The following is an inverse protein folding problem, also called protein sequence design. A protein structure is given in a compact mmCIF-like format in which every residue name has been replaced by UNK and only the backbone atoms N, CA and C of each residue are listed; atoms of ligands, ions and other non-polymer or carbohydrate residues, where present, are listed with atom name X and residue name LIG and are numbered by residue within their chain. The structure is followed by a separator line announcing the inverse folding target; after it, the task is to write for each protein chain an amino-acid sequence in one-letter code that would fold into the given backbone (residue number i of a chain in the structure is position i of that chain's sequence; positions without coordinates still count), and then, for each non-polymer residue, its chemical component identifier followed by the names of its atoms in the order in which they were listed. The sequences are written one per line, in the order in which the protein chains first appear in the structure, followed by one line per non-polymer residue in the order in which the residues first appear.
data_IF_510448875375
#
_entry.id   IF_510448875375
#
_cell.length_a   1.000
_cell.length_b   1.000
_cell.length_c   1.000
_cell.angle_alpha   90.00
_cell.angle_beta   90.00
_cell.angle_gamma   90.00
#
_symmetry.space_group_name_H-M   'P 1'
#
loop_
_entity.id
_entity.type
_entity.pdbx_description
1 polymer ?
#
# COMPACT_ATOMS: atom_id res chain seq x y z
N UNK A 1 -3.22 -33.62 5.46
CA UNK A 1 -1.42 -33.24 5.26
C UNK A 1 -1.61 -31.85 6.30
N UNK A 2 -1.26 -31.69 7.71
CA UNK A 2 -1.41 -31.08 8.78
C UNK A 2 -0.72 -29.92 8.04
N UNK A 3 -1.45 -28.88 7.52
CA UNK A 3 -0.89 -27.46 7.30
C UNK A 3 -0.06 -27.07 8.75
N UNK A 4 1.30 -27.08 8.27
CA UNK A 4 2.31 -26.21 9.53
C UNK A 4 1.83 -24.68 9.32
N UNK A 5 1.09 -23.88 9.79
CA UNK A 5 0.99 -22.47 9.79
C UNK A 5 2.33 -22.08 10.53
N UNK A 6 3.88 -21.80 9.74
CA UNK A 6 4.88 -21.29 10.73
C UNK A 6 4.58 -19.88 11.01
N UNK A 7 3.89 -19.61 12.09
CA UNK A 7 3.91 -18.05 12.89
C UNK A 7 4.84 -17.70 12.83
N UNK A 8 5.69 -16.73 12.58
CA UNK A 8 6.37 -15.86 12.49
C UNK A 8 6.05 -14.90 13.77
N UNK A 9 6.19 -15.07 14.96
CA UNK A 9 6.53 -14.48 15.90
C UNK A 9 7.30 -13.02 15.77
N UNK A 10 7.41 -12.28 15.28
CA UNK A 10 7.73 -10.80 14.99
C UNK A 10 7.99 -10.82 16.42
N UNK A 11 9.03 -11.24 17.42
CA UNK A 11 9.45 -10.84 18.86
C UNK A 11 9.78 -9.07 18.21
N UNK A 12 9.05 -8.43 19.17
CA UNK A 12 9.71 -6.87 19.34
C UNK A 12 10.77 -6.79 19.72
N UNK A 13 12.11 -7.12 19.14
CA UNK A 13 13.32 -6.90 19.63
C UNK A 13 13.23 -5.07 19.86
N UNK A 14 13.59 -5.02 20.73
CA UNK A 14 13.85 -3.07 21.18
C UNK A 14 15.49 -2.96 21.19
N UNK A 15 15.76 -3.15 19.70
CA UNK A 15 17.10 -3.39 19.85
C UNK A 15 17.37 -1.71 19.27
N UNK A 16 18.03 -1.45 19.92
CA UNK A 16 18.34 0.47 20.17
C UNK A 16 18.82 0.89 18.57
N UNK A 17 18.77 1.53 17.78
CA UNK A 17 18.64 2.17 16.11
C UNK A 17 20.62 1.87 15.85
N UNK A 18 20.91 1.52 16.92
CA UNK A 18 22.50 1.61 16.73
C UNK A 18 23.21 0.34 16.50
N UNK A 19 22.16 -1.06 16.86
CA UNK A 19 22.45 -2.18 16.50
C UNK A 19 21.82 -2.56 15.05
N UNK A 20 20.47 -1.95 14.71
CA UNK A 20 20.09 -2.54 13.67
C UNK A 20 21.01 -2.29 12.60
N UNK A 21 21.46 -0.65 12.32
CA UNK A 21 22.67 -0.08 11.70
C UNK A 21 23.67 -0.81 11.54
N UNK A 22 24.02 -1.80 12.68
CA UNK A 22 25.46 -2.64 12.13
C UNK A 22 25.04 -3.74 11.83
N UNK A 23 23.35 -4.65 12.44
CA UNK A 23 23.00 -5.50 11.40
C UNK A 23 22.74 -5.65 9.62
N UNK A 24 22.45 -4.52 9.30
CA UNK A 24 22.50 -4.10 8.18
C UNK A 24 24.06 -4.10 7.32
N UNK A 25 24.84 -2.73 7.96
CA UNK A 25 26.13 -2.61 7.23
C UNK A 25 27.16 -4.38 7.30
N UNK A 26 26.31 -5.34 8.25
CA UNK A 26 27.30 -6.61 8.42
C UNK A 26 26.24 -7.49 7.34
N UNK A 27 25.04 -7.38 6.64
CA UNK A 27 24.59 -7.82 6.01
C UNK A 27 25.00 -7.56 4.53
N UNK A 28 25.26 -5.95 3.96
CA UNK A 28 26.15 -5.53 3.12
C UNK A 28 27.77 -6.09 2.91
N UNK A 29 28.26 -6.26 4.23
CA UNK A 29 29.63 -6.80 4.06
C UNK A 29 29.75 -8.17 3.96
N UNK A 30 29.23 -8.90 4.43
CA UNK A 30 28.97 -10.28 3.71
C UNK A 30 28.04 -10.93 3.14
N UNK A 31 27.21 -10.13 2.27
CA UNK A 31 26.58 -10.56 1.15
C UNK A 31 26.98 -10.23 -0.57
N UNK A 32 28.02 -9.35 -0.28
CA UNK A 32 28.95 -8.88 -1.22
C UNK A 32 29.82 -9.86 -2.12
N UNK A 33 29.74 -11.50 -2.06
CA UNK A 33 31.04 -11.64 -2.48
C UNK A 33 29.88 -13.07 -3.35
N UNK A 34 28.51 -13.40 -3.60
CA UNK A 34 28.03 -14.73 -4.22
C UNK A 34 26.95 -13.97 -5.38
N UNK A 35 27.36 -13.99 -6.21
CA UNK A 35 26.50 -14.18 -7.32
C UNK A 35 26.24 -12.71 -8.60
N UNK A 36 27.21 -12.85 -8.89
CA UNK A 36 26.98 -12.13 -10.63
C UNK A 36 26.22 -12.72 -11.26
N UNK A 37 24.93 -12.08 -12.28
CA UNK A 37 24.41 -12.84 -13.13
C UNK A 37 23.53 -11.81 -13.39
N UNK A 38 24.11 -10.52 -13.73
CA UNK A 38 23.32 -10.26 -15.53
C UNK A 38 21.44 -9.35 -15.43
N UNK A 39 20.95 -8.95 -14.01
CA UNK A 39 19.75 -9.05 -14.49
C UNK A 39 19.48 -7.81 -12.89
N UNK A 40 20.81 -7.29 -12.22
CA UNK A 40 21.25 -6.66 -11.28
C UNK A 40 21.01 -4.75 -11.29
N UNK A 41 21.28 -4.64 -12.48
CA UNK A 41 21.62 -3.25 -12.52
C UNK A 41 20.39 -2.25 -13.07
N UNK A 42 19.22 -2.75 -13.05
CA UNK A 42 18.02 -1.99 -12.62
C UNK A 42 17.17 -2.01 -11.84
N UNK A 43 17.52 -2.73 -10.54
CA UNK A 43 17.11 -2.44 -9.14
C UNK A 43 17.87 -1.80 -8.54
N UNK A 44 18.99 -2.20 -8.58
CA UNK A 44 20.20 -1.12 -7.62
C UNK A 44 20.37 0.47 -7.60
N UNK A 45 19.87 1.08 -9.32
CA UNK A 45 19.40 2.38 -9.36
C UNK A 45 18.14 2.51 -8.63
N UNK A 46 16.89 1.67 -8.57
CA UNK A 46 15.88 2.32 -8.11
C UNK A 46 16.15 1.77 -6.76
N UNK A 47 16.56 1.16 -6.55
CA UNK A 47 17.22 1.15 -4.71
C UNK A 47 18.02 2.00 -4.57
N UNK A 48 18.74 2.58 -5.21
CA UNK A 48 19.87 3.63 -4.80
C UNK A 48 19.37 4.93 -4.28
N UNK A 49 18.03 5.10 -5.70
CA UNK A 49 17.62 6.42 -5.44
C UNK A 49 16.71 6.68 -4.64
N UNK A 50 15.74 5.35 -4.30
CA UNK A 50 15.06 4.98 -2.66
C UNK A 50 15.71 5.59 -1.61
N UNK A 51 17.04 5.00 -1.49
CA UNK A 51 17.79 5.31 0.13
C UNK A 51 18.22 6.68 -0.02
N UNK A 52 18.62 7.05 -1.49
CA UNK A 52 18.62 8.49 -1.56
C UNK A 52 17.80 9.71 -0.94
N UNK A 53 16.43 9.48 -1.52
CA UNK A 53 14.84 10.08 -1.14
C UNK A 53 14.87 9.75 -0.20
N UNK A 54 14.66 9.02 0.70
CA UNK A 54 14.47 8.90 2.46
C UNK A 54 15.54 9.53 3.08
N UNK A 55 16.58 9.22 2.70
CA UNK A 55 17.84 10.17 3.42
C UNK A 55 17.49 11.27 3.27
N UNK A 56 17.53 11.99 2.02
CA UNK A 56 16.73 13.37 2.08
C UNK A 56 15.90 13.98 2.83
N UNK A 57 14.59 12.83 3.23
CA UNK A 57 13.25 13.11 3.79
C UNK A 57 13.92 13.51 5.10
N UNK A 58 14.43 12.45 5.67
CA UNK A 58 15.04 12.45 6.53
C UNK A 58 15.82 13.91 7.40
N UNK A 59 16.27 14.30 6.82
CA UNK A 59 17.62 15.34 6.57
C UNK A 59 16.87 16.61 6.09
N UNK A 60 15.59 16.59 5.57
CA UNK A 60 14.46 18.06 5.82
C UNK A 60 13.68 17.96 7.16
N UNK A 61 13.67 16.93 7.75
CA UNK A 61 12.61 16.94 9.40
C UNK A 61 13.91 17.41 10.40
N UNK A 62 14.76 17.08 10.45
CA UNK A 62 15.76 17.43 11.63
C UNK A 62 16.21 18.59 11.38
N UNK A 63 16.69 19.65 10.39
CA UNK A 63 16.67 21.12 10.26
C UNK A 63 15.60 22.01 10.76
N UNK A 64 14.56 21.28 10.64
CA UNK A 64 13.03 22.37 11.03
C UNK A 64 12.42 22.66 12.57
N UNK A 65 13.40 21.74 13.44
CA UNK A 65 13.43 21.41 14.98
C UNK A 65 13.68 22.12 16.00
N UNK A 66 14.82 22.99 15.68
CA UNK A 66 15.43 24.13 16.92
C UNK A 66 14.88 25.60 16.74
N UNK A 67 14.41 25.73 15.60
CA UNK A 67 13.77 27.24 15.09
C UNK A 67 12.12 27.37 15.24
N UNK A 68 11.62 26.69 15.85
CA UNK A 68 10.54 27.19 16.33
C UNK A 68 10.28 27.66 17.76
N UNK A 69 11.27 26.96 18.80
CA UNK A 69 11.62 26.92 20.06
C UNK A 69 12.26 28.84 20.23
N UNK A 70 12.88 29.09 19.49
CA UNK A 70 13.50 30.90 19.70
C UNK A 70 12.33 31.51 19.29
N UNK A 71 11.43 31.42 19.03
CA UNK A 71 9.94 32.37 18.47
C UNK A 71 9.24 32.64 19.53
N UNK A 72 9.14 31.73 20.23
CA UNK A 72 8.16 31.84 21.39
C UNK A 72 8.96 32.49 22.75
N UNK A 73 10.11 33.21 22.66
CA UNK A 73 10.76 33.50 23.82
C UNK A 73 10.85 35.02 23.75
N UNK A 74 10.39 35.81 22.98
CA UNK A 74 10.91 36.80 22.76
C UNK A 74 9.60 38.04 22.24
N UNK A 75 7.90 38.11 22.34
CA UNK A 75 7.27 38.27 22.42
C UNK A 75 6.48 38.63 23.40
N UNK A 76 6.17 38.61 24.46
CA UNK A 76 5.24 38.53 25.23
C UNK A 76 5.09 39.61 26.97
N UNK A 77 5.53 41.14 26.02
CA UNK A 77 4.90 41.85 27.07
C UNK A 77 4.38 42.87 26.03
N UNK A 78 3.12 43.74 26.43
CA UNK A 78 2.65 45.01 25.54
C UNK A 78 1.02 43.66 25.24
N UNK A 79 0.47 43.30 25.25
CA UNK A 79 -0.75 42.28 24.96
C UNK A 79 -2.22 42.88 25.61
N UNK A 80 -1.82 44.15 26.74
CA UNK A 80 -2.98 44.33 27.33
C UNK A 80 -3.40 46.08 26.66
N UNK A 81 -2.96 46.68 26.40
CA UNK A 81 -3.46 47.87 25.61
C UNK A 81 -4.00 48.10 24.10
N UNK A 82 -3.64 47.14 23.34
CA UNK A 82 -4.18 47.02 22.05
C UNK A 82 -5.55 46.42 22.13
N UNK A 83 -6.09 45.69 22.98
CA UNK A 83 -7.07 45.11 22.75
C UNK A 83 -8.24 45.73 22.95
N UNK A 84 -7.87 46.70 23.56
CA UNK A 84 -9.09 47.97 23.81
C UNK A 84 -9.65 48.91 22.17
N UNK A 85 -8.34 49.53 22.04
CA UNK A 85 -8.37 50.02 20.46
C UNK A 85 -8.99 48.92 19.38
N UNK A 86 -8.46 47.73 19.34
CA UNK A 86 -8.93 46.71 18.21
C UNK A 86 -10.83 47.09 18.53
N UNK A 87 -11.16 46.85 19.47
CA UNK A 87 -12.74 46.53 19.48
C UNK A 87 -13.80 47.92 19.30
N UNK A 88 -12.90 49.11 19.18
CA UNK A 88 -13.96 49.92 18.98
C UNK A 88 -13.92 50.64 17.32
N UNK A 89 -12.56 50.27 16.82
CA UNK A 89 -12.11 50.13 15.02
C UNK A 89 -13.35 48.91 14.36
N UNK A 90 -13.41 47.78 15.27
CA UNK A 90 -14.93 46.72 15.02
C UNK A 90 -16.37 47.14 14.55
N UNK A 91 -16.08 48.06 15.75
CA UNK A 91 -17.79 48.58 16.33
C UNK A 91 -18.20 49.74 15.09
N UNK A 92 -16.82 50.33 14.97
CA UNK A 92 -17.69 51.14 13.78
C UNK A 92 -17.51 50.94 12.16
N UNK A 93 -17.10 49.43 12.10
CA UNK A 93 -17.21 49.18 10.67
C UNK A 93 -18.12 48.71 11.07
N UNK A 94 -19.64 47.89 12.01
CA UNK A 94 -20.73 47.19 11.87
C UNK A 94 -21.84 47.77 11.66
N UNK A 95 -21.64 49.48 12.22
CA UNK A 95 -23.17 50.28 11.81
C UNK A 95 -22.71 50.56 10.86
N UNK A 96 -21.73 50.82 9.51
CA UNK A 96 -21.65 51.38 8.33
C UNK A 96 -21.98 50.27 7.37
N UNK A 97 -22.26 49.02 7.39
CA UNK A 97 -22.88 48.36 6.96
C UNK A 97 -24.13 47.74 6.83
N UNK A 98 -25.12 48.45 7.40
CA UNK A 98 -26.24 48.50 7.95
C UNK A 98 -27.25 48.69 7.20
N UNK A 99 -27.43 49.72 6.12
CA UNK A 99 -28.34 49.86 4.95
C UNK A 99 -28.20 49.27 3.61
N UNK A 100 -27.10 48.78 3.40
CA UNK A 100 -26.86 47.92 2.02
C UNK A 100 -27.35 46.65 1.98
N UNK A 101 -27.64 45.68 2.98
CA UNK A 101 -27.88 44.43 3.39
C UNK A 101 -29.07 43.52 2.83
N UNK A 102 -30.58 44.89 2.66
CA UNK A 102 -31.94 44.12 2.36
C UNK A 102 -31.70 43.93 1.11
N UNK A 103 -30.98 44.84 -0.01
CA UNK A 103 -31.05 44.71 -1.09
C UNK A 103 -30.37 43.39 -2.11
N UNK A 104 -29.15 42.95 -1.37
CA UNK A 104 -28.27 41.78 -1.93
C UNK A 104 -29.48 40.37 -1.66
N UNK A 105 -30.29 40.55 -0.86
CA UNK A 105 -30.38 39.58 -0.06
C UNK A 105 -31.68 38.90 -1.04
N UNK A 106 -32.08 39.49 -2.42
CA UNK A 106 -33.12 38.95 -3.00
C UNK A 106 -32.36 38.71 -4.79
N UNK A 107 -31.27 38.86 -4.80
CA UNK A 107 -30.47 38.37 -5.88
C UNK A 107 -29.82 37.21 -5.28
N UNK A 108 -29.56 37.56 -4.13
CA UNK A 108 -28.74 35.80 -4.04
C UNK A 108 -29.61 34.62 -3.86
N UNK A 109 -30.99 35.00 -3.32
CA UNK A 109 -31.85 33.63 -3.58
C UNK A 109 -32.36 32.92 -5.07
N UNK A 110 -32.37 33.86 -6.10
CA UNK A 110 -32.33 33.15 -7.31
C UNK A 110 -31.08 32.28 -8.22
N UNK A 111 -29.94 32.93 -7.41
CA UNK A 111 -29.00 31.64 -7.46
C UNK A 111 -28.93 30.71 -6.81
N UNK A 112 -29.28 30.53 -5.89
CA UNK A 112 -28.66 29.21 -5.08
C UNK A 112 -30.22 28.00 -5.66
N UNK A 113 -30.72 28.64 -6.69
CA UNK A 113 -31.46 27.43 -6.83
C UNK A 113 -31.22 26.30 -8.06
N UNK A 114 -30.57 27.99 -8.79
CA UNK A 114 -30.07 27.11 -10.17
C UNK A 114 -28.51 26.32 -10.29
N UNK A 115 -27.97 26.85 -9.35
CA UNK A 115 -26.31 26.17 -8.29
C UNK A 115 -27.00 24.55 -7.31
N UNK A 116 -28.11 24.84 -7.22
CA UNK A 116 -28.74 22.98 -6.43
C UNK A 116 -28.63 21.91 -7.27
N UNK A 117 -29.42 21.98 -8.44
CA UNK A 117 -30.08 21.18 -9.47
C UNK A 117 -28.57 20.80 -10.43
N UNK A 118 -27.56 21.82 -10.54
CA UNK A 118 -26.32 21.47 -11.49
C UNK A 118 -25.23 20.31 -10.76
N UNK A 119 -25.66 20.20 -9.44
CA UNK A 119 -24.70 19.27 -8.31
C UNK A 119 -25.09 18.04 -8.66
N UNK A 120 -26.88 17.63 -8.39
CA UNK A 120 -27.14 15.77 -8.47
C UNK A 120 -26.75 15.74 -9.65
N UNK A 121 -26.80 16.02 -11.15
CA UNK A 121 -26.01 15.37 -12.57
C UNK A 121 -24.85 15.09 -12.30
N UNK A 122 -23.81 16.10 -11.85
CA UNK A 122 -22.55 15.74 -11.22
C UNK A 122 -22.10 14.58 -10.78
N UNK A 123 -22.74 14.19 -9.76
CA UNK A 123 -22.55 13.45 -8.58
C UNK A 123 -22.88 11.71 -9.22
N UNK A 124 -23.94 12.08 -10.33
CA UNK A 124 -24.22 10.42 -10.95
C UNK A 124 -23.20 9.77 -11.98
N UNK A 125 -22.54 11.24 -12.90
CA UNK A 125 -21.52 10.78 -13.90
C UNK A 125 -20.46 9.83 -12.71
N UNK A 126 -19.74 10.77 -11.88
CA UNK A 126 -18.71 10.34 -11.06
C UNK A 126 -18.61 8.94 -11.04
N UNK A 127 -19.98 8.57 -10.37
CA UNK A 127 -20.79 7.37 -9.57
C UNK A 127 -20.37 6.18 -10.95
N UNK A 128 -20.82 6.33 -12.03
CA UNK A 128 -21.06 5.60 -13.09
C UNK A 128 -19.65 5.62 -13.57
N UNK A 129 -18.83 6.58 -13.76
CA UNK A 129 -17.12 6.34 -14.03
C UNK A 129 -16.02 5.19 -12.79
N UNK A 130 -16.65 5.58 -12.11
CA UNK A 130 -15.94 5.04 -10.56
C UNK A 130 -16.51 3.58 -10.85
N UNK A 131 -17.52 3.75 -11.18
CA UNK A 131 -18.16 1.84 -11.53
C UNK A 131 -18.16 1.23 -12.00
N UNK A 132 -17.58 1.99 -13.36
CA UNK A 132 -16.77 1.36 -14.64
C UNK A 132 -15.55 0.41 -14.20
N UNK A 133 -14.64 1.63 -13.70
CA UNK A 133 -13.27 1.69 -13.42
C UNK A 133 -12.89 0.41 -12.41
N UNK A 134 -14.38 0.07 -11.20
CA UNK A 134 -13.93 -0.88 -10.80
C UNK A 134 -14.64 -2.72 -11.25
N UNK A 135 -15.08 -2.22 -12.18
CA UNK A 135 -15.85 -3.66 -13.12
C UNK A 135 -14.22 -3.65 -13.93
N UNK A 136 -13.38 -2.98 -14.71
CA UNK A 136 -12.01 -3.12 -15.48
C UNK A 136 -11.01 -4.11 -14.33
N UNK A 137 -11.17 -2.91 -13.73
CA UNK A 137 -10.18 -3.67 -12.55
C UNK A 137 -10.29 -5.28 -11.81
N UNK A 138 -11.55 -5.53 -11.88
CA UNK A 138 -12.16 -6.99 -11.47
C UNK A 138 -12.13 -7.83 -12.47
N UNK A 139 -12.46 -7.59 -13.54
CA UNK A 139 -12.11 -8.67 -15.11
C UNK A 139 -10.52 -8.62 -15.13
N UNK A 140 -9.64 -7.61 -14.84
CA UNK A 140 -8.43 -7.72 -14.76
C UNK A 140 -7.39 -8.97 -14.11
N UNK A 141 -8.26 -8.93 -12.57
CA UNK A 141 -7.96 -9.73 -11.31
C UNK A 141 -8.76 -11.22 -11.54
N UNK A 142 -9.55 -11.66 -11.75
CA UNK A 142 -9.80 -12.46 -12.42
C UNK A 142 -9.25 -13.45 -13.73
N UNK A 143 -9.00 -12.65 -14.70
CA UNK A 143 -7.97 -13.13 -16.07
C UNK A 143 -6.52 -13.45 -15.37
N UNK A 144 -5.88 -12.57 -14.50
CA UNK A 144 -4.67 -12.71 -13.75
C UNK A 144 -4.90 -14.45 -12.88
N UNK A 145 -5.76 -14.67 -12.17
CA UNK A 145 -5.53 -15.57 -11.37
C UNK A 145 -6.15 -17.38 -12.37
N UNK A 146 -7.16 -16.89 -13.55
CA UNK A 146 -7.02 -17.60 -14.76
C UNK A 146 -5.44 -18.17 -15.39
N UNK A 147 -4.80 -17.25 -15.59
CA UNK A 147 -3.77 -16.97 -16.09
C UNK A 147 -2.45 -18.16 -15.32
N UNK A 148 -2.73 -18.14 -13.70
CA UNK A 148 -2.06 -18.35 -13.09
C UNK A 148 -2.45 -20.09 -12.40
N UNK A 149 -3.78 -20.09 -12.75
CA UNK A 149 -4.40 -21.39 -12.91
C UNK A 149 -3.62 -22.29 -14.20
N UNK A 150 -4.01 -22.01 -14.91
CA UNK A 150 -3.54 -22.37 -16.21
C UNK A 150 -2.13 -22.90 -16.27
N UNK A 151 -1.08 -21.62 -16.05
CA UNK A 151 0.41 -22.21 -15.48
C UNK A 151 0.29 -23.21 -14.18
N UNK A 152 -0.21 -23.20 -13.15
CA UNK A 152 0.00 -24.58 -12.39
C UNK A 152 -0.65 -25.50 -13.03
N UNK A 153 -1.40 -25.70 -14.02
CA UNK A 153 -2.23 -27.02 -14.33
C UNK A 153 -1.03 -27.59 -15.23
N UNK A 154 -0.42 -26.36 -15.77
CA UNK A 154 0.43 -27.20 -17.14
C UNK A 154 1.79 -27.71 -16.38
N UNK A 155 2.02 -26.96 -15.09
CA UNK A 155 3.22 -27.79 -14.45
C UNK A 155 2.84 -28.55 -13.34
N UNK A 156 1.44 -28.75 -12.99
CA UNK A 156 1.16 -30.27 -12.63
C UNK A 156 1.52 -31.54 -13.59
N UNK A 157 0.76 -31.25 -14.70
CA UNK A 157 0.59 -31.88 -15.91
C UNK A 157 2.03 -32.72 -15.94
N UNK A 158 2.58 -31.96 -16.33
CA UNK A 158 4.27 -32.02 -16.17
C UNK A 158 5.19 -32.88 -15.20
N UNK A 159 4.93 -32.29 -14.13
CA UNK A 159 6.22 -32.68 -12.35
C UNK A 159 5.27 -33.59 -11.62
N UNK A 160 3.77 -33.78 -11.64
CA UNK A 160 2.62 -34.77 -11.24
C UNK A 160 2.20 -35.50 -11.83
N UNK A 161 1.55 -36.81 -11.36
CA UNK A 161 0.98 -37.50 -11.44
C UNK A 161 -0.54 -37.65 -10.80
N UNK A 162 -1.35 -38.35 -10.73
CA UNK A 162 -2.34 -38.55 -10.28
C UNK A 162 -2.57 -40.10 -9.71
N UNK A 163 -2.83 -39.73 -8.38
CA UNK A 163 -2.77 -41.46 -7.88
C UNK A 163 -4.12 -42.20 -8.73
N UNK A 164 -3.36 -43.42 -9.16
CA UNK A 164 -4.29 -44.54 -9.75
C UNK A 164 -5.19 -45.22 -9.10
N UNK A 165 -5.55 -44.52 -7.63
CA UNK A 165 -7.20 -44.73 -7.44
C UNK A 165 -8.05 -44.32 -7.73
N UNK A 166 -9.64 -44.30 -8.33
CA UNK A 166 -9.96 -43.45 -9.19
C UNK A 166 -11.05 -42.33 -7.67
N UNK A 167 -11.44 -42.97 -6.42
CA UNK A 167 -11.73 -42.17 -5.68
C UNK A 167 -10.07 -40.88 -5.00
N UNK A 168 -9.45 -41.39 -5.21
CA UNK A 168 -8.17 -40.55 -4.54
C UNK A 168 -7.81 -39.09 -5.18
N UNK A 169 -7.54 -39.43 -6.94
CA UNK A 169 -7.37 -38.30 -7.73
C UNK A 169 -6.02 -37.28 -7.26
N UNK A 170 -5.54 -37.30 -5.90
CA UNK A 170 -4.95 -36.28 -5.54
C UNK A 170 -3.55 -36.41 -6.42
N UNK A 171 -2.76 -35.36 -7.00
CA UNK A 171 -1.52 -34.90 -7.67
C UNK A 171 -0.37 -35.49 -6.62
N UNK A 172 0.14 -36.44 -7.43
CA UNK A 172 1.39 -36.47 -6.23
C UNK A 172 3.03 -36.20 -7.35
N UNK A 173 3.41 -35.03 -6.70
CA UNK A 173 4.96 -34.76 -7.27
C UNK A 173 5.70 -35.77 -6.98
N UNK A 174 6.75 -35.97 -7.92
CA UNK A 174 8.20 -37.14 -7.84
C UNK A 174 9.33 -35.92 -7.09
N UNK A 175 9.86 -35.63 -5.65
CA UNK A 175 10.56 -35.41 -4.79
C UNK A 175 12.06 -36.93 -5.29
N UNK A 176 12.62 -36.45 -6.19
CA UNK A 176 13.72 -36.91 -6.71
C UNK A 176 14.31 -38.24 -6.77
N UNK A 177 15.01 -39.11 -7.45
CA UNK A 177 15.78 -39.93 -7.27
C UNK A 177 14.97 -41.69 -7.34
N UNK A 178 13.45 -42.23 -6.66
CA UNK A 178 12.84 -42.69 -6.40
C UNK A 178 11.76 -42.78 -7.22
N UNK A 179 11.31 -43.86 -7.98
CA UNK A 179 10.56 -44.32 -9.09
C UNK A 179 9.26 -44.89 -8.34
N UNK A 180 9.29 -45.13 -7.30
CA UNK A 180 7.88 -45.73 -6.54
C UNK A 180 7.79 -45.08 -5.92
N UNK A 181 6.84 -44.76 -5.50
CA UNK A 181 5.75 -43.67 -4.92
C UNK A 181 4.76 -44.22 -3.94
N UNK A 182 4.31 -43.76 -2.80
CA UNK A 182 3.21 -43.78 -2.04
C UNK A 182 2.52 -42.60 -2.02
N UNK A 183 1.40 -43.06 -2.28
CA UNK A 183 0.16 -41.43 -2.71
C UNK A 183 0.00 -41.56 -0.84
N UNK A 184 -0.80 -40.40 -0.26
CA UNK A 184 -1.61 -40.10 1.00
C UNK A 184 -2.41 -41.40 1.06
N UNK A 185 -3.18 -41.94 0.09
CA UNK A 185 -4.21 -42.92 0.19
C UNK A 185 -3.57 -44.56 1.10
N UNK A 186 -2.36 -44.41 1.00
CA UNK A 186 -1.48 -45.87 0.92
C UNK A 186 -1.07 -46.37 -0.08
N UNK A 187 -1.31 -46.24 -1.47
CA UNK A 187 -1.44 -46.91 -2.95
C UNK A 187 0.21 -46.70 -3.11
N UNK A 188 0.59 -47.47 -3.18
CA UNK A 188 2.10 -47.55 -3.84
C UNK A 188 2.07 -47.71 -5.36
N UNK A 189 2.54 -46.74 -6.03
CA UNK A 189 2.92 -46.85 -7.37
C UNK A 189 4.02 -46.60 -8.26
N UNK A 190 4.35 -47.03 -9.02
CA UNK A 190 5.86 -46.86 -10.13
C UNK A 190 5.30 -45.98 -10.71
N UNK A 191 6.27 -44.57 -11.14
CA UNK A 191 6.34 -43.36 -11.68
C UNK A 191 6.22 -43.67 -13.10
N UNK A 192 7.14 -44.40 -13.57
CA UNK A 192 7.34 -44.86 -14.94
C UNK A 192 6.32 -45.69 -15.79
N UNK A 193 5.63 -46.86 -14.81
CA UNK A 193 4.49 -47.12 -15.53
C UNK A 193 3.46 -46.11 -16.00
N UNK A 194 3.17 -45.20 -15.70
CA UNK A 194 2.11 -44.24 -16.33
C UNK A 194 0.87 -44.71 -15.21
N UNK A 195 0.22 -43.63 -14.93
CA UNK A 195 -1.59 -43.98 -13.99
C UNK A 195 -1.96 -44.85 -15.67
N UNK A 196 -2.34 -45.47 -15.36
CA UNK A 196 -3.22 -47.16 -16.08
C UNK A 196 -4.58 -46.03 -16.31
N UNK A 197 -4.55 -45.00 -17.37
CA UNK A 197 -6.30 -44.59 -17.58
C UNK A 197 -7.06 -45.48 -17.71
#
# INVERSE_FOLDING_TARGET
MSKTTMEITICRFLLSPMELITVVIMFFLVGGTVGACMQLVCDNVVVGLLVLVVALAWTAKFVSIPFQAARNALGLEDAKDKKKAQKEQAQKQQALKRPASKERLRSEQTQGEETAKKRDITSDVLVEQALKQQILAEQAQRERRRKEELATEAYLERYAQRCPRPQCGVWVSRISGCAHMTCRCGVRFDWTKGSLA
#
